data_IF_671726181057
#
_entry.id   IF_671726181057
#
_cell.length_a   1.000
_cell.length_b   1.000
_cell.length_c   1.000
_cell.angle_alpha   90.00
_cell.angle_beta   90.00
_cell.angle_gamma   90.00
#
_symmetry.space_group_name_H-M   'P 1'
#
loop_
_entity.id
_entity.type
_entity.pdbx_description
1 polymer ?
#
# COMPACT_ATOMS: atom_id res chain seq x y z
N UNK A 1 4.45 -37.71 25.89
CA UNK A 1 4.62 -37.34 24.89
C UNK A 1 3.88 -36.01 24.27
N UNK A 2 4.03 -35.31 24.45
CA UNK A 2 3.09 -33.84 24.04
C UNK A 2 1.64 -33.73 23.46
N UNK A 3 0.95 -33.40 24.62
CA UNK A 3 -0.58 -32.71 24.39
C UNK A 3 -0.57 -31.22 23.61
N UNK A 4 0.58 -31.01 23.35
CA UNK A 4 0.80 -29.61 23.23
C UNK A 4 -0.18 -29.12 21.78
N UNK A 5 -0.90 -30.07 20.57
CA UNK A 5 -1.24 -29.44 19.50
C UNK A 5 -2.74 -29.27 19.20
N UNK A 6 -3.48 -29.17 20.44
CA UNK A 6 -4.87 -28.80 21.03
C UNK A 6 -4.82 -27.17 21.25
N UNK A 7 -4.10 -26.75 22.03
CA UNK A 7 -3.87 -25.12 22.18
C UNK A 7 -3.64 -24.27 21.36
N UNK A 8 -2.54 -24.39 20.83
CA UNK A 8 -2.07 -23.94 19.52
C UNK A 8 -3.46 -23.88 18.62
N UNK A 9 -3.93 -24.50 17.87
CA UNK A 9 -5.58 -24.61 16.86
C UNK A 9 -6.39 -23.42 17.53
N UNK A 10 -6.28 -23.62 18.64
CA UNK A 10 -7.70 -22.67 19.27
C UNK A 10 -7.20 -21.57 19.46
N UNK A 11 -5.95 -20.59 19.82
CA UNK A 11 -5.74 -19.92 19.58
C UNK A 11 -5.24 -19.05 18.14
N UNK A 12 -5.39 -19.76 17.28
CA UNK A 12 -5.07 -19.09 16.21
C UNK A 12 -6.06 -18.62 15.64
N UNK A 13 -7.46 -19.74 15.95
CA UNK A 13 -8.99 -19.61 15.06
C UNK A 13 -9.14 -18.21 16.33
N UNK A 14 -9.17 -17.97 17.30
CA UNK A 14 -8.94 -16.42 18.43
C UNK A 14 -8.74 -15.64 17.71
N UNK A 15 -7.73 -15.47 17.31
CA UNK A 15 -7.13 -14.29 16.61
C UNK A 15 -8.12 -13.22 15.85
N UNK A 16 -8.15 -11.93 16.27
CA UNK A 16 -9.04 -11.30 15.54
C UNK A 16 -8.81 -10.60 14.19
N UNK A 17 -7.97 -11.27 13.37
CA UNK A 17 -7.61 -11.48 12.52
C UNK A 17 -8.21 -11.99 11.55
N UNK A 18 -8.74 -13.30 12.49
CA UNK A 18 -9.21 -14.44 11.85
C UNK A 18 -10.87 -14.18 11.50
N UNK A 19 -11.24 -13.38 12.24
CA UNK A 19 -12.67 -12.91 12.54
C UNK A 19 -13.06 -11.96 10.99
N UNK A 20 -11.95 -11.38 10.72
CA UNK A 20 -12.45 -10.83 9.25
C UNK A 20 -11.70 -11.47 8.39
N UNK A 21 -12.50 -11.41 7.58
CA UNK A 21 -11.69 -12.69 6.19
C UNK A 21 -10.26 -12.33 5.67
N UNK A 22 -9.37 -12.54 5.87
CA UNK A 22 -8.46 -12.18 5.95
C UNK A 22 -7.99 -11.56 4.01
N UNK A 23 -8.52 -12.28 2.92
CA UNK A 23 -8.40 -12.15 1.70
C UNK A 23 -9.34 -10.89 1.35
N UNK A 24 -10.30 -10.57 2.31
CA UNK A 24 -11.02 -9.48 2.47
C UNK A 24 -10.21 -7.72 2.58
N UNK A 25 -9.78 -8.17 3.94
CA UNK A 25 -8.80 -6.93 4.09
C UNK A 25 -7.47 -6.56 3.51
N UNK A 26 -6.74 -8.07 2.79
CA UNK A 26 -5.74 -7.64 1.92
C UNK A 26 -6.06 -7.06 0.42
N UNK A 27 -7.69 -7.72 0.02
CA UNK A 27 -7.99 -6.79 -0.80
C UNK A 27 -8.70 -5.38 -0.98
N UNK A 28 -9.01 -4.76 -0.19
CA UNK A 28 -9.26 -3.43 0.26
C UNK A 28 -8.42 -2.81 0.25
N UNK A 29 -6.83 -3.29 1.44
CA UNK A 29 -5.87 -2.38 1.55
C UNK A 29 -5.49 -2.65 -0.02
N UNK A 30 -5.09 -3.43 -0.40
CA UNK A 30 -4.33 -3.15 -2.01
C UNK A 30 -5.34 -2.06 -2.57
N UNK A 31 -6.51 -1.81 -2.75
CA UNK A 31 -7.04 -0.95 -3.08
C UNK A 31 -7.02 0.75 -2.75
N UNK A 32 -6.73 0.27 -1.76
CA UNK A 32 -6.14 1.94 -0.98
C UNK A 32 -5.00 2.37 -0.90
N UNK A 33 -3.60 1.40 -1.18
CA UNK A 33 -2.55 2.06 -1.38
C UNK A 33 -2.25 2.31 -2.99
N UNK A 34 -2.92 1.88 -3.95
CA UNK A 34 -2.63 1.55 -5.37
C UNK A 34 -3.41 2.93 -5.74
N UNK A 35 -2.26 3.91 -6.38
CA UNK A 35 -2.38 5.24 -7.17
C UNK A 35 -3.18 4.96 -8.09
N UNK A 36 -3.62 5.37 -8.62
CA UNK A 36 -4.56 5.84 -10.32
C UNK A 36 -3.75 5.93 -11.26
N UNK A 37 -3.18 7.68 -10.62
CA UNK A 37 -2.34 8.31 -11.35
C UNK A 37 -1.42 8.93 -10.48
N UNK A 38 -0.67 8.89 -11.39
CA UNK A 38 1.30 9.26 -11.18
C UNK A 38 1.78 10.33 -12.00
N UNK A 39 2.81 10.40 -11.55
CA UNK A 39 3.91 12.00 -12.38
C UNK A 39 4.69 10.69 -13.15
N UNK A 40 5.11 11.32 -14.45
CA UNK A 40 6.01 10.30 -15.12
C UNK A 40 6.90 11.93 -16.11
N UNK A 41 8.01 12.01 -15.51
CA UNK A 41 9.27 12.87 -16.30
C UNK A 41 8.37 13.14 -17.83
N UNK A 42 8.76 14.01 -18.77
CA UNK A 42 8.58 14.35 -20.39
C UNK A 42 9.54 15.45 -20.01
N UNK A 43 10.49 15.17 -21.09
CA UNK A 43 11.17 16.26 -21.54
C UNK A 43 10.70 17.10 -22.70
N UNK A 44 10.37 18.11 -22.65
CA UNK A 44 9.96 18.91 -23.71
C UNK A 44 10.50 20.55 -23.96
N UNK A 45 10.91 21.11 -24.97
CA UNK A 45 11.89 22.30 -25.25
C UNK A 45 12.80 22.15 -24.10
N UNK A 46 13.89 21.25 -23.86
CA UNK A 46 15.05 21.87 -23.18
C UNK A 46 14.69 21.66 -21.79
N UNK A 47 14.28 21.67 -21.46
CA UNK A 47 13.12 21.03 -19.87
C UNK A 47 12.77 19.85 -19.37
N UNK A 48 12.52 19.58 -18.07
CA UNK A 48 12.09 18.31 -17.75
C UNK A 48 10.36 18.59 -17.11
N UNK A 49 9.69 18.06 -17.76
CA UNK A 49 8.51 18.22 -16.74
C UNK A 49 7.60 17.03 -16.32
N UNK A 50 6.81 16.78 -15.17
CA UNK A 50 6.42 16.15 -14.90
C UNK A 50 4.86 16.27 -15.15
N UNK A 51 4.20 15.11 -15.81
CA UNK A 51 2.91 14.78 -16.51
C UNK A 51 1.89 14.05 -15.83
N UNK A 52 1.14 14.08 -15.80
CA UNK A 52 0.16 13.17 -15.25
C UNK A 52 0.06 11.71 -15.89
N UNK A 53 -0.11 10.41 -15.64
CA UNK A 53 -0.35 9.57 -15.96
C UNK A 53 -1.03 8.49 -15.42
N UNK A 54 -2.15 8.08 -15.95
CA UNK A 54 -2.92 6.49 -15.41
C UNK A 54 -1.82 5.34 -14.80
N UNK A 55 -1.59 4.48 -13.95
CA UNK A 55 -0.99 3.87 -14.01
C UNK A 55 -1.91 2.66 -13.73
N UNK A 56 -1.47 1.18 -14.29
CA UNK A 56 -1.83 -0.15 -14.59
C UNK A 56 -2.21 -0.53 -13.15
N UNK A 57 -2.65 -1.69 -12.88
CA UNK A 57 -3.41 -2.12 -11.68
C UNK A 57 -2.41 -2.87 -11.11
N UNK A 58 -1.06 -2.88 -11.54
CA UNK A 58 -0.08 -3.85 -11.10
C UNK A 58 0.80 -3.66 -9.82
N UNK A 59 0.49 -2.11 -9.82
CA UNK A 59 2.18 -1.91 -9.26
C UNK A 59 1.57 -1.56 -7.37
N UNK A 60 0.44 -1.12 -7.18
CA UNK A 60 -0.17 -1.13 -5.79
C UNK A 60 0.41 -2.18 -4.80
N UNK A 61 0.67 -2.87 -5.34
CA UNK A 61 1.32 -4.31 -4.44
C UNK A 61 2.66 -4.04 -3.80
N UNK A 62 3.59 -3.74 -4.75
CA UNK A 62 4.70 -3.67 -4.58
C UNK A 62 4.66 -2.37 -3.22
N UNK A 63 4.02 -1.36 -3.58
CA UNK A 63 4.13 -0.04 -2.73
C UNK A 63 4.38 -0.12 -1.41
N UNK A 64 2.74 -0.94 -0.68
CA UNK A 64 3.24 -1.82 0.69
C UNK A 64 3.99 -2.35 1.21
N UNK A 65 4.56 -3.20 0.29
CA UNK A 65 6.14 -4.16 0.57
C UNK A 65 7.10 -3.44 0.64
N UNK A 66 7.37 -2.18 -0.18
CA UNK A 66 8.12 -1.36 0.05
C UNK A 66 8.37 -0.60 1.68
N UNK A 67 7.00 0.31 1.52
CA UNK A 67 7.12 0.79 3.13
C UNK A 67 7.22 0.00 4.26
N UNK A 68 6.43 -1.16 4.23
CA UNK A 68 6.85 -1.97 5.83
C UNK A 68 8.03 -2.39 5.63
N UNK A 69 9.05 -2.43 4.68
CA UNK A 69 10.15 -2.62 4.99
C UNK A 69 11.11 -1.77 6.01
N UNK A 70 10.58 -0.30 5.78
CA UNK A 70 11.04 0.98 6.73
C UNK A 70 10.78 1.03 7.88
N UNK A 71 9.71 -0.16 8.72
CA UNK A 71 9.42 0.02 9.76
C UNK A 71 10.59 -0.24 10.85
N UNK A 72 10.55 0.36 12.22
CA UNK A 72 11.60 -0.84 13.20
C UNK A 72 11.13 -1.79 13.74
N UNK A 73 11.00 -2.53 13.13
CA UNK A 73 11.39 -4.50 13.71
C UNK A 73 12.10 -5.27 13.38
N UNK A 74 12.54 -6.82 14.08
CA UNK A 74 13.43 -7.72 13.05
C UNK A 74 12.63 -8.38 12.59
N UNK A 75 11.50 -8.31 12.50
CA UNK A 75 11.04 -9.44 11.47
C UNK A 75 9.72 -9.34 10.68
N UNK A 76 10.28 -9.48 9.40
CA UNK A 76 9.52 -8.91 8.48
C UNK A 76 7.71 -9.56 8.27
N UNK A 77 7.73 -10.67 8.90
CA UNK A 77 6.18 -11.11 8.76
C UNK A 77 5.31 -10.00 9.62
N UNK A 78 5.85 -9.40 10.90
CA UNK A 78 5.17 -8.84 12.23
C UNK A 78 5.17 -6.90 11.26
N UNK A 79 5.92 -6.50 10.34
CA UNK A 79 6.48 -5.34 10.11
C UNK A 79 4.82 -5.32 8.82
N UNK A 80 5.35 -6.39 8.08
CA UNK A 80 3.97 -6.10 7.01
C UNK A 80 2.53 -6.60 7.63
N UNK A 81 2.10 -7.29 8.58
CA UNK A 81 1.01 -7.57 9.04
C UNK A 81 0.31 -6.30 10.18
N UNK A 82 1.64 -5.35 10.65
CA UNK A 82 1.02 -3.97 11.12
C UNK A 82 0.94 -3.31 10.03
N UNK A 83 1.75 -3.34 9.34
CA UNK A 83 1.37 -2.36 7.84
C UNK A 83 0.29 -2.32 7.57
N UNK A 84 -0.20 -3.60 7.15
CA UNK A 84 -1.37 -3.98 6.97
C UNK A 84 -2.36 -3.27 7.54
N UNK A 85 -2.65 -3.86 8.65
CA UNK A 85 -3.56 -3.74 9.52
C UNK A 85 -3.88 -2.24 9.77
N UNK A 86 -2.91 -0.94 9.52
CA UNK A 86 -2.93 0.18 9.44
C UNK A 86 -3.49 0.99 8.36
N UNK A 87 -3.18 0.25 7.30
CA UNK A 87 -3.96 0.19 5.82
C UNK A 87 -5.18 -0.01 5.75
N UNK A 88 -5.77 -0.93 6.26
CA UNK A 88 -6.84 -1.27 6.85
C UNK A 88 -7.76 -0.42 7.23
N UNK A 89 -7.11 0.51 7.98
CA UNK A 89 -7.66 1.33 8.63
C UNK A 89 -7.98 2.83 8.52
N UNK A 90 -7.22 3.20 7.26
CA UNK A 90 -7.00 4.08 6.40
C UNK A 90 -5.78 5.15 6.89
N UNK A 91 -4.30 4.56 7.72
CA UNK A 91 -3.34 5.00 8.37
C UNK A 91 -2.13 4.51 7.80
N UNK A 92 -1.32 5.31 7.65
CA UNK A 92 0.26 4.36 7.32
C UNK A 92 1.12 4.70 5.95
N UNK A 93 2.04 4.39 5.71
CA UNK A 93 3.18 5.04 5.02
C UNK A 93 2.82 5.14 3.81
N UNK A 94 2.43 4.10 3.00
CA UNK A 94 1.82 3.54 2.16
C UNK A 94 0.87 4.61 1.41
N UNK A 95 -0.47 4.67 2.40
CA UNK A 95 -1.49 5.39 2.39
C UNK A 95 -1.05 6.98 2.39
N UNK A 96 -0.42 7.46 3.22
CA UNK A 96 0.16 9.24 2.98
C UNK A 96 0.96 9.49 2.12
N UNK A 97 1.83 7.96 1.44
CA UNK A 97 2.27 8.68 -0.09
C UNK A 97 1.34 8.37 -1.12
N UNK A 98 0.32 7.83 -1.26
CA UNK A 98 -0.33 7.77 -2.33
C UNK A 98 -1.41 8.93 -2.37
N UNK A 99 -1.79 9.86 -1.22
CA UNK A 99 -2.19 11.27 -1.29
C UNK A 99 -1.61 11.97 -1.55
N UNK A 100 -0.16 11.89 -0.77
CA UNK A 100 0.89 12.56 -1.20
C UNK A 100 1.17 13.05 -3.11
N UNK A 101 1.21 11.75 -3.48
CA UNK A 101 1.21 11.45 -4.91
C UNK A 101 0.07 12.34 -5.38
N UNK A 102 -1.08 12.21 -4.99
CA UNK A 102 -2.51 12.74 -5.68
C UNK A 102 -2.48 13.81 -5.49
N UNK A 103 -1.73 14.89 -4.73
CA UNK A 103 -2.06 15.86 -4.41
C UNK A 103 -1.46 16.92 -5.43
N UNK A 104 0.11 16.16 -5.54
CA UNK A 104 1.21 16.95 -6.82
C UNK A 104 0.82 16.86 -8.35
N UNK A 105 -0.08 15.13 -7.91
CA UNK A 105 -0.81 15.38 -9.21
C UNK A 105 -1.71 15.99 -9.96
N UNK A 106 -2.49 16.86 -8.70
CA UNK A 106 -3.91 17.48 -9.31
C UNK A 106 -3.32 18.62 -9.36
N UNK A 107 -1.82 19.34 -8.88
CA UNK A 107 -1.55 20.79 -8.91
C UNK A 107 -0.67 20.56 -10.37
N UNK A 108 -0.27 19.75 -11.04
CA UNK A 108 -0.08 19.07 -12.52
C UNK A 108 -1.04 19.15 -13.32
N UNK A 109 -2.21 19.22 -13.01
CA UNK A 109 -3.38 18.60 -13.99
C UNK A 109 -3.22 19.49 -15.34
N UNK A 110 -2.71 20.41 -15.10
CA UNK A 110 -3.06 21.46 -15.93
C UNK A 110 -2.01 21.18 -17.18
N UNK A 111 -1.02 20.70 -16.63
CA UNK A 111 0.09 20.14 -17.96
C UNK A 111 -0.38 18.60 -18.87
N UNK A 112 -1.65 18.22 -18.43
CA UNK A 112 -2.07 17.03 -19.16
C UNK A 112 -2.60 17.18 -20.22
N UNK A 113 -2.74 18.78 -20.88
CA UNK A 113 -3.80 19.22 -21.54
C UNK A 113 -2.94 19.66 -22.96
N UNK A 114 -1.08 19.75 -22.59
CA UNK A 114 -0.09 20.48 -23.43
C UNK A 114 0.42 19.23 -24.20
N UNK A 115 -0.63 18.48 -24.87
CA UNK A 115 -0.32 16.91 -25.71
C UNK A 115 0.11 17.16 -27.29
#
# INVERSE_FOLDING_TARGET
MSHRGTAEKLTAKSDPIYQTKPLSVLRQVIRRVTPIITLKGRRVGGSTHQIPIEIGSTQGKTLSILESRKRPCRNMAFKLSSELVDESKGSGDAICKKEETHRIVEEKRAFAHSR
#
